data_IF_813123295122
#
_entry.id   IF_813123295122
#
_cell.length_a   1.000
_cell.length_b   1.000
_cell.length_c   1.000
_cell.angle_alpha   90.00
_cell.angle_beta   90.00
_cell.angle_gamma   90.00
#
_symmetry.space_group_name_H-M   'P 1'
#
loop_
_entity.id
_entity.type
_entity.pdbx_description
1 polymer ?
#
# COMPACT_ATOMS: atom_id res chain seq x y z
N UNK A 1 12.69 24.26 -12.46
CA UNK A 1 11.51 23.23 -13.45
C UNK A 1 10.81 21.92 -13.00
N UNK A 2 9.38 22.24 -13.54
CA UNK A 2 8.14 21.28 -12.66
C UNK A 2 8.29 19.93 -13.65
N UNK A 3 8.50 19.21 -13.46
CA UNK A 3 8.06 17.90 -13.82
C UNK A 3 6.60 17.39 -14.30
N UNK A 4 6.19 18.18 -15.64
CA UNK A 4 4.56 17.60 -15.50
C UNK A 4 4.21 16.26 -15.99
N UNK A 5 3.84 15.78 -14.33
CA UNK A 5 3.10 14.38 -14.63
C UNK A 5 2.55 14.05 -15.38
N UNK A 6 2.80 13.52 -16.61
CA UNK A 6 2.22 13.16 -17.58
C UNK A 6 0.87 11.65 -17.02
N UNK A 7 -0.29 11.77 -17.19
CA UNK A 7 -1.57 11.16 -16.89
C UNK A 7 -1.15 9.64 -17.75
N UNK A 8 -1.05 8.86 -17.19
CA UNK A 8 -0.50 7.35 -17.77
C UNK A 8 -1.83 6.69 -18.26
N UNK A 9 -1.81 6.24 -19.46
CA UNK A 9 -2.72 5.24 -19.76
C UNK A 9 -3.54 4.34 -18.91
N UNK A 10 -5.06 4.10 -18.74
CA UNK A 10 -5.79 3.17 -18.06
C UNK A 10 -5.06 1.92 -17.79
N UNK A 11 -5.04 1.04 -19.23
CA UNK A 11 -4.25 0.20 -19.22
C UNK A 11 -3.33 -0.39 -18.21
N UNK A 12 -2.14 0.82 -18.69
CA UNK A 12 -1.03 1.07 -18.32
C UNK A 12 -0.74 0.94 -16.92
N UNK A 13 -1.90 1.67 -16.15
CA UNK A 13 -1.86 1.81 -14.60
C UNK A 13 -2.29 0.51 -14.54
N UNK A 14 -3.57 -0.41 -14.79
CA UNK A 14 -3.72 -1.63 -14.58
C UNK A 14 -3.10 -2.22 -13.96
N UNK A 15 -1.83 -2.38 -15.49
CA UNK A 15 -0.63 -3.32 -15.54
C UNK A 15 -0.02 -3.36 -14.08
N UNK A 16 0.63 -2.22 -14.34
CA UNK A 16 1.31 -1.39 -13.27
C UNK A 16 0.72 -2.17 -11.45
N UNK A 17 -0.55 -1.56 -11.66
CA UNK A 17 -1.16 -2.41 -10.10
C UNK A 17 -1.35 -3.93 -9.83
N UNK A 18 -1.50 -4.61 -11.08
CA UNK A 18 -1.44 -6.20 -11.10
C UNK A 18 -0.63 -6.66 -11.74
N UNK A 19 0.84 -6.09 -11.80
CA UNK A 19 1.46 -7.25 -12.48
C UNK A 19 2.09 -8.08 -11.58
N UNK A 20 2.37 -8.64 -10.28
CA UNK A 20 2.35 -9.41 -9.90
C UNK A 20 1.42 -10.67 -9.44
N UNK A 21 -0.20 -10.22 -9.97
CA UNK A 21 -1.24 -11.40 -9.95
C UNK A 21 -1.01 -12.36 -10.96
N UNK A 22 -1.25 -13.69 -10.56
CA UNK A 22 -1.12 -14.73 -11.80
C UNK A 22 -0.35 -15.48 -11.03
N UNK A 23 0.57 -15.86 -11.96
CA UNK A 23 1.65 -16.95 -11.63
C UNK A 23 2.85 -16.25 -10.90
N UNK A 24 3.22 -15.26 -11.17
CA UNK A 24 3.95 -14.31 -10.54
C UNK A 24 3.55 -13.97 -8.66
N UNK A 25 2.63 -13.99 -8.72
CA UNK A 25 2.26 -14.17 -7.14
C UNK A 25 2.41 -15.57 -6.39
N UNK A 26 2.11 -16.74 -7.44
CA UNK A 26 2.27 -18.17 -6.75
C UNK A 26 4.18 -18.56 -6.55
N UNK A 27 4.60 -17.69 -6.94
CA UNK A 27 5.99 -17.72 -6.87
C UNK A 27 6.42 -16.39 -5.66
N UNK A 28 6.31 -15.53 -5.45
CA UNK A 28 6.01 -14.57 -4.29
C UNK A 28 5.70 -14.78 -3.05
N UNK A 29 4.22 -15.32 -3.24
CA UNK A 29 3.40 -15.32 -2.14
C UNK A 29 4.16 -16.27 -0.59
N UNK A 30 4.73 -17.20 -1.00
CA UNK A 30 5.62 -18.46 0.09
C UNK A 30 7.00 -17.26 0.81
N UNK A 31 7.09 -16.73 -0.24
CA UNK A 31 7.83 -15.58 0.69
C UNK A 31 7.64 -14.03 1.45
N UNK A 32 6.13 -14.16 1.75
CA UNK A 32 5.74 -13.17 2.81
C UNK A 32 5.77 -13.27 3.88
N UNK A 33 5.84 -14.56 4.58
CA UNK A 33 6.01 -14.59 5.96
C UNK A 33 7.66 -15.12 6.60
N UNK A 34 8.34 -15.50 5.53
CA UNK A 34 10.01 -15.20 5.87
C UNK A 34 10.12 -14.45 5.65
N UNK A 35 10.28 -13.33 4.69
CA UNK A 35 9.96 -11.71 4.25
C UNK A 35 10.19 -11.27 5.67
N UNK A 36 9.00 -11.34 6.24
CA UNK A 36 8.49 -10.23 7.57
C UNK A 36 9.18 -10.76 8.66
N UNK A 37 9.28 -12.17 8.88
CA UNK A 37 10.54 -12.55 10.10
C UNK A 37 11.65 -11.83 9.56
N UNK A 38 12.09 -11.63 8.45
CA UNK A 38 13.92 -11.24 8.25
C UNK A 38 13.61 -9.60 8.22
N UNK A 39 12.64 -9.19 8.04
CA UNK A 39 12.29 -7.66 8.20
C UNK A 39 12.48 -7.19 9.44
N UNK A 40 11.57 -8.09 10.49
CA UNK A 40 11.54 -8.20 12.30
C UNK A 40 13.04 -8.06 13.14
N UNK A 41 13.79 -8.55 12.23
CA UNK A 41 15.43 -9.05 12.70
C UNK A 41 16.52 -8.05 12.26
N UNK A 42 16.94 -7.48 11.00
CA UNK A 42 17.36 -6.60 11.06
C UNK A 42 17.68 -5.98 9.90
N UNK A 43 18.07 -5.36 9.26
CA UNK A 43 18.07 -4.98 7.55
C UNK A 43 19.06 -5.56 6.69
N UNK A 44 20.28 -6.13 7.51
CA UNK A 44 20.87 -6.84 6.90
C UNK A 44 20.35 -8.17 6.82
N UNK A 45 19.52 -8.84 7.68
CA UNK A 45 18.69 -9.70 7.51
C UNK A 45 17.18 -9.86 6.31
N UNK A 46 17.01 -8.61 6.07
CA UNK A 46 16.24 -7.97 4.86
C UNK A 46 16.46 -7.96 3.75
N UNK A 47 17.68 -7.79 3.57
CA UNK A 47 18.48 -7.28 2.13
C UNK A 47 19.02 -9.18 1.79
N UNK A 48 19.97 -9.90 2.76
CA UNK A 48 20.16 -11.39 2.13
C UNK A 48 19.12 -12.07 2.10
N UNK A 49 17.99 -11.67 2.55
CA UNK A 49 17.10 -12.54 2.04
C UNK A 49 15.93 -12.20 1.09
N UNK A 50 16.00 -10.96 0.87
CA UNK A 50 15.41 -10.12 -0.45
C UNK A 50 16.57 -10.55 -1.88
N UNK A 51 17.89 -10.74 -1.81
CA UNK A 51 18.44 -11.31 -2.40
C UNK A 51 18.64 -13.00 -3.00
N UNK A 52 17.93 -13.43 -1.94
CA UNK A 52 17.61 -15.17 -2.34
C UNK A 52 16.08 -15.30 -3.04
N UNK A 53 15.35 -14.23 -2.77
CA UNK A 53 14.02 -14.41 -3.54
C UNK A 53 14.33 -13.55 -4.93
N UNK A 54 15.04 -12.18 -5.00
CA UNK A 54 14.90 -11.95 -6.27
C UNK A 54 16.01 -13.07 -7.11
N UNK A 55 16.90 -13.89 -6.77
CA UNK A 55 17.80 -14.79 -7.71
C UNK A 55 16.87 -16.29 -7.79
N UNK A 56 15.98 -16.57 -6.73
CA UNK A 56 14.58 -17.77 -7.53
C UNK A 56 14.02 -16.45 -8.62
N UNK A 57 13.56 -15.37 -8.20
CA UNK A 57 12.80 -14.53 -9.30
C UNK A 57 13.22 -15.21 -10.76
N UNK A 58 14.59 -14.49 -10.94
CA UNK A 58 15.07 -14.41 -12.18
C UNK A 58 16.05 -15.79 -12.84
N UNK A 59 15.67 -16.36 -12.08
CA UNK A 59 15.66 -17.93 -12.25
C UNK A 59 14.36 -18.43 -13.28
N UNK A 60 13.53 -18.23 -12.63
CA UNK A 60 12.07 -18.35 -13.22
C UNK A 60 11.60 -17.65 -14.09
N UNK A 61 11.53 -16.81 -14.05
CA UNK A 61 11.19 -15.72 -15.21
C UNK A 61 12.03 -14.63 -15.92
N UNK A 62 12.36 -15.09 -17.42
CA UNK A 62 13.60 -14.21 -18.04
C UNK A 62 13.32 -12.55 -17.67
N UNK A 63 14.22 -12.34 -17.93
CA UNK A 63 14.76 -10.95 -17.76
C UNK A 63 13.58 -9.81 -18.71
N UNK A 64 13.86 -9.99 -19.47
CA UNK A 64 12.62 -9.59 -21.00
C UNK A 64 11.54 -10.01 -21.12
N UNK A 65 11.42 -10.82 -20.46
CA UNK A 65 9.92 -10.88 -20.66
C UNK A 65 8.81 -9.40 -19.96
N UNK A 66 7.95 -9.07 -20.75
CA UNK A 66 7.11 -7.77 -19.83
C UNK A 66 6.22 -8.30 -19.21
N UNK A 67 5.71 -7.23 -18.26
CA UNK A 67 5.17 -7.17 -17.24
C UNK A 67 3.61 -7.72 -17.36
N UNK A 68 2.91 -7.48 -18.74
CA UNK A 68 1.61 -7.55 -19.21
C UNK A 68 1.54 -9.02 -19.95
N UNK A 69 3.09 -9.88 -19.90
CA UNK A 69 2.69 -11.20 -20.03
C UNK A 69 2.76 -12.23 -19.21
N UNK A 70 2.23 -13.39 -18.87
CA UNK A 70 2.40 -13.92 -17.72
C UNK A 70 3.90 -15.49 -18.87
N UNK A 71 4.54 -15.69 -17.52
CA UNK A 71 5.55 -16.62 -17.91
C UNK A 71 5.05 -18.16 -18.52
N UNK A 72 5.73 -18.96 -19.55
CA UNK A 72 4.86 -20.29 -20.06
C UNK A 72 5.25 -21.38 -19.00
N UNK A 73 3.87 -21.68 -18.45
CA UNK A 73 3.47 -23.29 -17.58
C UNK A 73 4.19 -24.40 -18.36
N UNK A 74 5.22 -25.60 -17.59
CA UNK A 74 5.39 -24.88 -16.04
C UNK A 74 6.79 -24.60 -15.92
N UNK A 75 6.25 -23.82 -14.74
CA UNK A 75 7.96 -23.16 -15.10
C UNK A 75 9.18 -24.04 -14.74
N UNK A 76 10.16 -23.67 -15.14
CA UNK A 76 11.54 -24.11 -14.40
C UNK A 76 11.51 -24.38 -13.29
N UNK A 77 12.56 -26.03 -12.85
CA UNK A 77 12.88 -26.08 -11.16
C UNK A 77 13.86 -25.04 -10.99
N UNK A 78 13.36 -24.64 -9.46
CA UNK A 78 14.46 -23.47 -9.29
C UNK A 78 15.38 -24.56 -8.58
N UNK A 79 16.49 -24.08 -8.78
CA UNK A 79 18.34 -24.44 -8.69
C UNK A 79 18.87 -23.16 -7.81
N UNK A 80 18.83 -23.63 -6.22
CA UNK A 80 19.75 -22.91 -5.32
C UNK A 80 21.34 -22.61 -5.60
N UNK A 81 21.79 -23.36 -6.91
CA UNK A 81 23.25 -22.99 -6.87
C UNK A 81 23.39 -23.21 -8.33
N UNK A 82 22.95 -21.94 -8.70
CA UNK A 82 22.89 -22.06 -10.78
C UNK A 82 23.92 -21.20 -10.86
N UNK A 83 24.31 -22.22 -12.15
CA UNK A 83 25.50 -21.42 -13.01
C UNK A 83 24.62 -20.55 -13.68
N UNK A 84 24.67 -19.67 -13.62
CA UNK A 84 24.19 -18.32 -14.71
C UNK A 84 24.82 -18.88 -15.87
N UNK A 85 24.12 -18.92 -16.87
CA UNK A 85 24.79 -19.45 -18.65
C UNK A 85 25.16 -17.87 -18.88
N UNK A 86 26.01 -17.64 -19.02
CA UNK A 86 27.14 -16.58 -19.44
C UNK A 86 26.41 -16.08 -21.17
N UNK A 87 25.59 -15.40 -20.87
CA UNK A 87 25.14 -14.29 -21.94
C UNK A 87 26.28 -13.70 -22.62
N UNK A 88 26.13 -14.02 -23.95
CA UNK A 88 26.75 -12.58 -24.41
C UNK A 88 26.30 -11.57 -25.06
N UNK A 89 25.96 -10.56 -24.26
CA UNK A 89 25.18 -9.12 -24.31
C UNK A 89 25.99 -8.42 -25.01
N UNK A 90 25.62 -7.70 -25.92
CA UNK A 90 26.45 -6.03 -26.56
C UNK A 90 26.05 -5.15 -25.14
N UNK A 91 27.39 -4.08 -25.08
CA UNK A 91 27.12 -2.88 -24.18
C UNK A 91 25.35 -2.62 -24.11
N UNK A 92 25.26 -2.39 -25.28
CA UNK A 92 23.74 -1.47 -24.81
C UNK A 92 23.12 -2.71 -24.51
N UNK A 93 22.59 -3.94 -24.72
CA UNK A 93 21.49 -4.73 -24.03
C UNK A 93 22.32 -5.13 -22.93
N UNK A 94 23.25 -4.83 -22.33
CA UNK A 94 23.82 -5.37 -20.85
C UNK A 94 23.35 -3.61 -19.73
N UNK A 95 23.34 -2.69 -20.66
CA UNK A 95 22.96 -1.63 -20.11
C UNK A 95 20.91 -1.55 -19.94
N UNK A 96 20.68 -1.99 -20.42
CA UNK A 96 19.53 -2.60 -20.77
C UNK A 96 19.00 -3.57 -20.09
N UNK A 97 19.38 -4.94 -19.88
CA UNK A 97 19.46 -5.52 -18.93
C UNK A 97 19.12 -5.21 -17.14
N UNK A 98 20.32 -4.34 -17.15
CA UNK A 98 20.74 -3.71 -15.50
C UNK A 98 19.33 -2.89 -15.51
N UNK A 99 19.15 -2.23 -15.94
CA UNK A 99 17.75 -1.08 -15.94
C UNK A 99 16.59 -1.99 -15.63
N UNK A 100 16.47 -3.19 -16.17
CA UNK A 100 15.01 -3.74 -16.60
C UNK A 100 15.37 -4.39 -14.80
N UNK A 101 16.13 -5.02 -14.60
CA UNK A 101 16.52 -6.06 -13.88
C UNK A 101 16.52 -4.93 -12.43
N UNK A 102 17.00 -3.70 -12.40
CA UNK A 102 16.99 -2.62 -11.20
C UNK A 102 15.43 -2.63 -10.92
N UNK A 103 14.82 -2.46 -12.27
CA UNK A 103 13.12 -1.80 -12.13
C UNK A 103 12.66 -3.05 -11.37
N UNK A 104 12.55 -4.44 -11.72
CA UNK A 104 11.69 -5.50 -11.45
C UNK A 104 12.16 -5.89 -10.09
N UNK A 105 13.62 -5.88 -9.02
CA UNK A 105 13.81 -5.64 -7.98
C UNK A 105 12.90 -5.10 -7.17
N UNK A 106 12.95 -3.74 -7.73
CA UNK A 106 12.10 -2.70 -7.07
C UNK A 106 10.63 -3.09 -6.98
N UNK A 107 10.38 -3.62 -8.13
CA UNK A 107 9.17 -3.36 -7.61
C UNK A 107 8.52 -5.17 -6.69
N UNK A 108 9.55 -5.63 -6.90
CA UNK A 108 9.03 -7.28 -5.81
C UNK A 108 9.35 -6.83 -4.61
N UNK A 109 10.72 -5.91 -4.21
CA UNK A 109 10.61 -5.59 -3.14
C UNK A 109 9.73 -4.23 -2.66
N UNK A 110 8.92 -3.62 -3.45
CA UNK A 110 7.42 -2.52 -3.04
C UNK A 110 6.42 -3.90 -2.62
N UNK A 111 5.98 -4.74 -3.32
CA UNK A 111 5.14 -5.90 -3.58
C UNK A 111 5.35 -6.78 -2.06
N UNK A 112 6.61 -6.82 -2.08
CA UNK A 112 6.44 -7.66 -0.58
C UNK A 112 6.36 -6.89 0.81
N UNK A 113 6.82 -5.84 0.96
CA UNK A 113 7.05 -4.86 1.62
C UNK A 113 5.54 -4.41 1.99
N UNK A 114 4.64 -4.26 1.01
CA UNK A 114 3.29 -3.95 0.50
C UNK A 114 2.51 -4.75 1.48
N UNK A 115 2.68 -6.29 0.95
CA UNK A 115 2.44 -7.64 1.88
C UNK A 115 2.11 -7.76 3.08
N UNK A 116 3.25 -7.43 3.35
CA UNK A 116 4.15 -7.79 5.09
C UNK A 116 3.46 -6.23 5.70
N UNK A 117 3.32 -5.12 5.13
CA UNK A 117 2.29 -4.01 6.04
C UNK A 117 0.84 -4.49 5.95
N UNK A 118 0.08 -4.84 4.85
CA UNK A 118 -1.32 -5.28 5.03
C UNK A 118 -1.44 -6.70 6.04
N UNK A 119 -0.45 -7.34 6.44
CA UNK A 119 -0.98 -8.51 7.02
C UNK A 119 -0.57 -8.00 8.46
N UNK A 120 0.49 -6.69 8.86
CA UNK A 120 0.71 -6.34 9.87
C UNK A 120 -0.37 -5.24 10.20
N UNK A 121 -1.02 -4.90 9.38
CA UNK A 121 -1.89 -3.70 9.76
C UNK A 121 -3.34 -4.29 10.03
N UNK A 122 -3.32 -5.97 9.67
CA UNK A 122 -4.59 -6.85 10.12
C UNK A 122 -4.45 -7.00 11.44
N UNK A 123 -2.79 -7.37 12.19
CA UNK A 123 -2.21 -7.82 13.13
C UNK A 123 -2.30 -6.40 14.06
N UNK A 124 -2.29 -5.67 13.69
CA UNK A 124 -2.49 -4.10 14.23
C UNK A 124 -3.66 -3.25 14.43
N UNK A 125 -4.80 -3.78 14.85
CA UNK A 125 -6.32 -2.94 15.14
C UNK A 125 -5.74 -1.53 14.89
N UNK A 126 -6.31 -1.37 13.95
CA UNK A 126 -6.62 0.49 14.02
C UNK A 126 -7.54 0.76 14.83
N UNK A 127 -7.34 0.07 16.60
CA UNK A 127 -8.49 0.34 17.53
C UNK A 127 -8.03 2.08 18.28
N UNK A 128 -8.78 2.56 18.24
CA UNK A 128 -9.17 3.80 19.31
C UNK A 128 -8.35 3.45 20.58
N UNK A 129 -7.51 4.26 20.97
CA UNK A 129 -6.77 4.10 22.45
C UNK A 129 -7.77 4.04 23.29
N UNK A 130 -8.53 4.74 22.99
CA UNK A 130 -9.48 5.34 24.21
C UNK A 130 -10.99 4.31 24.49
N UNK A 131 -10.80 3.38 23.16
CA UNK A 131 -12.16 2.10 23.49
C UNK A 131 -11.40 1.35 23.84
N UNK A 132 -9.69 1.26 23.23
CA UNK A 132 -9.27 -0.57 23.68
C UNK A 132 -8.41 -0.24 24.94
N UNK A 133 -8.02 -1.04 25.95
CA UNK A 133 -7.29 -0.63 26.97
C UNK A 133 -6.01 -1.30 26.71
N UNK A 134 -5.70 -2.43 25.86
CA UNK A 134 -4.55 -3.04 25.14
C UNK A 134 -3.58 -1.84 24.16
N UNK A 135 -4.49 -1.11 23.43
CA UNK A 135 -3.67 0.03 22.78
C UNK A 135 -3.46 1.13 23.89
N UNK A 136 -3.61 1.29 24.70
CA UNK A 136 -3.34 2.54 25.68
C UNK A 136 -1.95 1.83 26.77
N UNK A 137 -2.24 0.73 26.67
CA UNK A 137 -0.78 -0.02 26.97
C UNK A 137 0.57 -0.13 26.42
N UNK A 138 0.05 -0.51 25.49
CA UNK A 138 1.23 -0.67 24.34
C UNK A 138 1.59 1.23 23.85
N UNK A 139 1.23 1.96 23.40
CA UNK A 139 1.02 3.44 23.67
C UNK A 139 1.96 4.17 24.61
N UNK A 140 1.21 3.41 25.57
CA UNK A 140 2.58 3.98 27.28
C UNK A 140 3.84 2.94 27.38
N UNK A 141 3.95 1.84 26.62
CA UNK A 141 5.00 0.58 26.52
C UNK A 141 6.43 1.39 25.61
N UNK A 142 5.12 1.82 24.51
CA UNK A 142 6.26 2.24 23.25
C UNK A 142 6.91 3.62 23.60
N UNK A 143 6.36 4.36 25.11
CA UNK A 143 6.88 5.83 25.25
C UNK A 143 6.50 6.75 24.08
N UNK A 144 5.53 6.93 23.37
CA UNK A 144 5.11 7.47 22.54
C UNK A 144 4.00 8.18 22.61
N UNK A 145 3.80 9.52 23.11
CA UNK A 145 2.66 9.90 23.97
C UNK A 145 1.62 10.48 23.07
N UNK A 146 1.21 10.31 21.67
CA UNK A 146 0.64 10.75 21.26
C UNK A 146 0.61 9.99 19.51
N UNK A 147 -0.22 9.14 18.66
CA UNK A 147 0.28 8.56 17.58
C UNK A 147 0.81 9.90 16.57
N UNK A 148 1.41 9.72 15.62
CA UNK A 148 1.58 11.06 14.67
C UNK A 148 -0.02 11.08 13.94
N UNK A 149 -0.89 12.04 14.27
CA UNK A 149 -1.87 12.40 13.26
C UNK A 149 -1.10 12.61 12.03
N UNK A 150 -1.81 12.31 10.93
CA UNK A 150 -1.03 13.10 9.59
C UNK A 150 -1.39 14.70 9.74
N UNK A 151 -0.89 15.43 9.01
CA UNK A 151 -0.72 16.53 9.29
C UNK A 151 -1.89 16.64 8.26
N UNK A 152 -2.51 17.68 8.73
CA UNK A 152 -4.30 17.69 7.49
C UNK A 152 -3.95 18.97 6.58
N UNK A 153 -4.33 18.91 5.70
CA UNK A 153 -4.08 19.34 4.27
C UNK A 153 -4.70 21.13 4.44
N UNK A 154 -3.65 21.83 4.21
CA UNK A 154 -4.33 23.40 4.82
C UNK A 154 -5.64 23.92 4.89
N UNK A 155 -6.17 23.20 3.76
CA UNK A 155 -7.99 23.42 3.93
C UNK A 155 -9.24 22.85 4.83
N UNK A 156 -8.18 20.86 4.92
CA UNK A 156 -8.79 20.05 5.78
C UNK A 156 -8.23 20.93 7.34
N UNK A 157 -7.57 22.04 7.64
CA UNK A 157 -6.75 22.32 8.86
C UNK A 157 -7.75 23.72 8.96
N UNK A 158 -8.24 24.17 7.95
CA UNK A 158 -8.91 25.59 8.13
C UNK A 158 -10.80 24.72 8.30
N UNK A 159 -11.04 24.21 7.42
CA UNK A 159 -12.29 23.65 7.84
C UNK A 159 -12.17 23.11 9.17
N UNK A 160 -11.73 22.70 10.12
CA UNK A 160 -11.64 21.49 11.05
C UNK A 160 -11.52 23.30 12.08
N UNK A 161 -10.58 23.82 12.14
CA UNK A 161 -10.11 25.06 12.81
C UNK A 161 -11.68 26.21 13.23
N UNK A 162 -11.93 26.30 12.13
CA UNK A 162 -13.44 27.55 11.74
C UNK A 162 -15.19 26.37 11.43
N UNK A 163 -14.75 25.34 11.65
CA UNK A 163 -16.26 24.57 12.01
C UNK A 163 -17.20 25.20 12.50
N UNK A 164 -16.25 25.45 14.34
CA UNK A 164 -17.72 25.62 15.06
C UNK A 164 -17.91 27.12 15.28
N UNK A 165 -17.52 28.17 14.26
CA UNK A 165 -17.19 29.55 14.55
C UNK A 165 -17.99 29.91 12.73
N UNK A 166 -17.87 29.64 11.79
CA UNK A 166 -18.28 30.01 10.75
C UNK A 166 -18.92 28.69 9.25
N UNK A 167 -18.36 27.63 9.86
CA UNK A 167 -18.83 26.53 8.55
C UNK A 167 -20.12 25.82 9.48
N UNK A 168 -20.38 25.81 10.71
CA UNK A 168 -21.76 24.85 11.23
C UNK A 168 -22.66 25.66 11.39
N UNK A 169 -22.45 26.85 11.47
CA UNK A 169 -23.67 28.11 11.80
C UNK A 169 -24.24 28.22 9.49
N UNK A 170 -23.55 28.45 8.85
CA UNK A 170 -23.69 27.97 7.77
C UNK A 170 -24.50 26.89 7.07
N UNK A 171 -23.91 25.88 7.30
CA UNK A 171 -24.85 24.31 7.50
C UNK A 171 -26.47 24.59 8.80
N UNK A 172 -26.07 24.91 9.26
CA UNK A 172 -27.26 25.10 10.44
C UNK A 172 -28.15 25.89 9.61
N UNK A 173 -28.10 26.98 9.03
CA UNK A 173 -28.98 28.30 8.70
C UNK A 173 -29.36 27.40 7.17
N UNK A 174 -28.70 26.77 6.50
CA UNK A 174 -29.07 26.03 5.25
C UNK A 174 -30.07 24.60 5.33
N UNK A 175 -29.80 24.28 6.77
CA UNK A 175 -30.83 23.18 6.95
C UNK A 175 -32.16 24.23 7.65
N UNK A 176 -31.78 24.88 8.39
CA UNK A 176 -33.16 25.41 8.65
C UNK A 176 -34.27 25.94 7.58
N UNK A 177 -33.26 26.02 6.65
CA UNK A 177 -34.05 26.94 5.57
C UNK A 177 -34.62 25.70 4.39
N UNK A 178 -34.19 24.53 4.46
CA UNK A 178 -35.14 23.59 4.14
C UNK A 178 -35.85 22.89 4.76
N UNK A 179 -36.21 23.39 5.95
CA UNK A 179 -37.37 22.23 7.08
C UNK A 179 -38.51 22.97 6.25
N UNK A 180 -39.60 22.48 6.23
CA UNK A 180 -40.80 22.87 6.11
C UNK A 180 -41.38 22.96 6.67
N UNK A 181 -41.74 24.45 6.30
CA UNK A 181 -42.83 25.25 7.32
C UNK A 181 -44.29 25.04 7.41
N UNK A 182 -44.31 23.70 8.11
CA UNK A 182 -45.51 23.18 8.55
C UNK A 182 -46.13 23.92 9.66
N UNK A 183 -47.07 24.40 9.83
CA UNK A 183 -47.68 24.94 11.02
C UNK A 183 -48.32 23.40 11.67
N UNK A 184 -47.22 22.54 12.14
CA UNK A 184 -48.06 21.08 13.22
C UNK A 184 -48.85 22.65 14.12
N UNK A 185 -50.05 22.67 13.99
CA UNK A 185 -51.07 23.20 14.99
C UNK A 185 -51.41 22.00 15.64
N UNK A 186 -50.52 21.95 16.70
CA UNK A 186 -50.84 21.24 18.33
C UNK A 186 -52.04 20.65 18.71
N UNK A 187 -52.70 19.99 17.76
CA UNK A 187 -54.59 19.72 18.63
C UNK A 187 -54.26 19.26 19.71
N UNK A 188 -54.37 19.96 20.29
CA UNK A 188 -54.43 19.41 21.82
C UNK A 188 -56.15 18.43 22.02
N UNK A 189 -56.42 17.17 21.40
CA UNK A 189 -57.10 16.84 22.22
C UNK A 189 -57.09 15.96 23.30
N UNK A 190 -56.81 16.52 24.75
CA UNK A 190 -57.31 16.37 25.58
C UNK A 190 -59.07 15.24 25.67
N UNK A 191 -58.60 14.29 24.93
CA UNK A 191 -59.87 13.58 26.12
C UNK A 191 -59.46 12.57 26.86
N UNK A 192 -59.96 12.69 28.17
CA UNK A 192 -60.76 12.29 29.04
C UNK A 192 -61.09 12.74 30.78
#
# INVERSE_FOLDING_TARGET
>A
MGRKYKRMNKKAHQNQKLWAEGCRETILAPHIEPYADALARSAVCEHDYLCRVLNEYHQLIPWNLPDDEEPLLPLPAYDPRPMAPEEFLTDEEALRKSQMISRKNKAIQHWLKYRVCKLNKRLIPHMDPEKNPWMALLVKLSGTQRPPVKAHQPFQQFMHECYASAIKPLIDDKLYALRPQGNFAVKNDAAF
#
